data_IF_751998187090
#
_entry.id   IF_751998187090
#
_cell.length_a   1.000
_cell.length_b   1.000
_cell.length_c   1.000
_cell.angle_alpha   90.00
_cell.angle_beta   90.00
_cell.angle_gamma   90.00
#
_symmetry.space_group_name_H-M   'P 1'
#
loop_
_entity.id
_entity.type
_entity.pdbx_description
1 polymer ?
#
# COMPACT_ATOMS: atom_id res chain seq x y z
N UNK A 1 19.08 -8.62 -4.92
CA UNK A 1 18.83 -8.37 -3.82
C UNK A 1 17.71 -7.81 -3.78
N UNK A 2 17.14 -6.40 -4.37
CA UNK A 2 16.14 -6.06 -4.41
C UNK A 2 14.87 -6.96 -4.47
N UNK A 3 14.60 -7.37 -5.20
CA UNK A 3 13.19 -8.62 -5.83
C UNK A 3 13.40 -9.54 -4.38
N UNK A 4 14.39 -9.64 -4.05
CA UNK A 4 14.16 -10.68 -2.77
C UNK A 4 13.73 -9.83 -1.38
N UNK A 5 14.61 -8.23 -1.12
CA UNK A 5 13.54 -8.07 -0.33
C UNK A 5 12.34 -7.46 -0.40
N UNK A 6 11.78 -7.40 -1.79
CA UNK A 6 10.15 -7.07 -2.03
C UNK A 6 9.67 -8.52 -1.77
N UNK A 7 9.81 -9.61 -1.78
CA UNK A 7 9.12 -11.17 -1.50
C UNK A 7 9.20 -11.40 -0.29
N UNK A 8 10.24 -10.80 0.67
CA UNK A 8 9.86 -10.80 1.86
C UNK A 8 8.94 -10.03 2.57
N UNK A 9 8.56 -8.71 1.92
CA UNK A 9 7.97 -7.98 2.55
C UNK A 9 6.64 -8.37 2.33
N UNK A 10 6.45 -9.07 1.28
CA UNK A 10 4.96 -9.35 0.61
C UNK A 10 4.64 -10.17 1.53
N UNK A 11 5.50 -11.29 1.35
CA UNK A 11 5.68 -12.86 3.10
C UNK A 11 5.27 -12.24 4.35
N UNK A 12 5.71 -11.11 5.07
CA UNK A 12 5.55 -10.61 6.03
C UNK A 12 4.41 -9.96 6.27
N UNK A 13 3.65 -9.07 5.44
CA UNK A 13 2.41 -8.51 5.31
C UNK A 13 1.50 -9.30 4.79
N UNK A 14 1.54 -10.61 4.08
CA UNK A 14 0.65 -11.50 4.38
C UNK A 14 0.63 -12.33 5.50
N UNK A 15 1.63 -12.41 6.32
CA UNK A 15 1.61 -13.51 7.62
C UNK A 15 1.00 -12.73 8.63
N UNK A 16 1.63 -11.28 8.63
CA UNK A 16 0.90 -10.01 9.43
C UNK A 16 -0.28 -10.48 9.00
N UNK A 17 -1.34 -10.18 8.26
CA UNK A 17 -2.55 -10.06 7.28
C UNK A 17 -3.62 -11.30 8.21
N UNK A 18 -2.94 -12.02 7.73
CA UNK A 18 -2.96 -13.79 8.43
C UNK A 18 -3.60 -13.52 9.84
N UNK A 19 -2.49 -13.54 10.37
CA UNK A 19 -2.75 -13.11 12.57
C UNK A 19 -3.69 -12.51 12.64
N UNK A 20 -3.75 -11.26 12.13
CA UNK A 20 -5.04 -10.04 12.68
C UNK A 20 -6.18 -10.37 11.94
N UNK A 21 -6.19 -11.39 11.12
CA UNK A 21 -7.73 -12.10 11.09
C UNK A 21 -8.17 -13.13 11.33
N UNK A 22 -7.45 -13.87 12.10
CA UNK A 22 -7.15 -15.08 13.26
C UNK A 22 -7.33 -14.52 14.64
N UNK A 23 -7.50 -13.27 14.22
CA UNK A 23 -7.07 -12.74 16.33
C UNK A 23 -6.24 -12.84 17.27
N UNK A 24 -4.93 -12.63 16.47
CA UNK A 24 -3.44 -12.63 16.33
C UNK A 24 -2.86 -11.45 16.50
N UNK A 25 -3.15 -10.50 16.52
CA UNK A 25 -3.08 -8.83 16.54
C UNK A 25 -3.14 -8.79 17.51
N UNK A 26 -1.76 -7.38 17.89
CA UNK A 26 -1.96 -6.84 19.20
C UNK A 26 -2.60 -5.61 18.92
N UNK A 27 -3.37 -4.79 18.46
CA UNK A 27 -4.65 -3.79 18.96
C UNK A 27 -5.14 -3.98 19.43
N UNK A 28 -5.86 -4.77 19.42
CA UNK A 28 -6.80 -5.15 20.14
C UNK A 28 -7.00 -5.66 21.34
N UNK A 29 -5.88 -6.34 21.44
CA UNK A 29 -6.04 -6.96 22.70
C UNK A 29 -4.81 -5.78 23.67
N UNK A 30 -4.29 -5.30 23.17
CA UNK A 30 -3.66 -4.12 23.81
C UNK A 30 -5.05 -3.17 24.24
N UNK A 31 -5.44 -2.69 23.41
CA UNK A 31 -7.04 -1.26 24.04
C UNK A 31 -7.79 -2.48 24.79
N UNK A 32 -7.67 -3.78 25.13
CA UNK A 32 -8.67 -4.42 26.10
C UNK A 32 -7.61 -4.66 27.69
N UNK A 33 -6.83 -4.75 27.64
CA UNK A 33 -5.95 -4.40 28.55
C UNK A 33 -5.96 -3.44 28.91
N UNK A 34 -5.51 -1.94 28.35
CA UNK A 34 -5.98 -0.99 28.88
C UNK A 34 -7.26 -0.17 29.56
N UNK A 35 -8.40 -0.73 29.03
CA UNK A 35 -9.51 -0.48 29.53
C UNK A 35 -9.64 -1.60 31.07
N UNK A 36 -9.35 -2.79 31.06
CA UNK A 36 -9.06 -3.34 32.11
C UNK A 36 -8.43 -2.96 33.14
N UNK A 37 -7.46 -2.26 32.85
CA UNK A 37 -6.33 -1.48 33.97
C UNK A 37 -7.09 0.02 34.52
N UNK A 38 -7.89 0.19 33.60
CA UNK A 38 -8.40 1.50 33.81
C UNK A 38 -9.57 0.97 34.58
N UNK A 39 -10.50 -0.08 35.07
CA UNK A 39 -11.14 -0.20 35.36
C UNK A 39 -10.75 -0.71 36.83
N UNK A 40 -9.79 -1.40 36.82
CA UNK A 40 -9.02 -2.21 38.41
C UNK A 40 -8.67 -0.98 38.89
N UNK A 41 -8.35 0.14 38.22
CA UNK A 41 -7.11 1.13 38.52
C UNK A 41 -5.66 0.51 38.83
N UNK A 42 -5.35 -0.06 38.25
CA UNK A 42 -3.95 -0.76 37.45
C UNK A 42 -3.80 -0.46 35.86
N UNK A 43 -3.56 0.60 35.56
CA UNK A 43 -2.70 0.91 34.09
C UNK A 43 -1.82 0.50 34.01
N UNK A 44 -1.13 -0.09 33.60
CA UNK A 44 0.53 -0.54 33.54
C UNK A 44 1.24 0.56 32.57
N UNK A 45 2.09 1.29 33.38
CA UNK A 45 3.33 2.02 32.71
C UNK A 45 3.83 2.21 31.20
N UNK A 46 3.35 0.79 30.53
CA UNK A 46 3.44 0.74 29.23
C UNK A 46 2.13 1.90 28.60
N UNK A 47 1.02 1.79 29.13
CA UNK A 47 -0.03 2.73 27.93
C UNK A 47 0.36 3.90 28.27
N UNK A 48 1.38 4.73 29.14
CA UNK A 48 1.30 5.66 29.19
C UNK A 48 2.82 6.20 27.81
N UNK A 49 3.21 5.25 27.52
CA UNK A 49 4.38 5.50 26.24
C UNK A 49 3.37 6.13 24.97
N UNK A 50 4.28 7.62 24.26
CA UNK A 50 3.70 8.04 23.74
C UNK A 50 2.82 7.50 22.11
N UNK A 51 3.61 6.01 22.05
CA UNK A 51 2.78 5.37 20.77
C UNK A 51 1.53 4.76 20.86
N UNK A 52 0.66 4.70 22.25
CA UNK A 52 -0.21 4.38 22.46
C UNK A 52 -1.71 5.39 22.82
N UNK A 53 -0.73 6.97 22.05
CA UNK A 53 -1.84 7.84 22.21
C UNK A 53 -1.23 9.24 20.32
N UNK A 54 -0.31 8.04 19.70
CA UNK A 54 -0.34 8.80 18.23
C UNK A 54 -1.06 8.09 16.94
N UNK A 55 -2.13 8.79 16.40
CA UNK A 55 -2.94 8.18 15.15
C UNK A 55 -1.91 7.84 14.44
N UNK A 56 -2.64 6.78 13.33
CA UNK A 56 -1.78 6.75 12.23
C UNK A 56 -1.69 8.06 10.84
N UNK A 57 -0.44 7.90 10.67
CA UNK A 57 -0.11 9.04 9.22
C UNK A 57 -0.77 8.81 8.11
N UNK A 58 -0.85 6.59 7.86
CA UNK A 58 -1.22 6.21 6.97
C UNK A 58 -2.15 5.65 7.33
N UNK A 59 -3.68 5.85 7.26
CA UNK A 59 -4.68 4.92 7.31
C UNK A 59 -5.52 4.50 6.09
N UNK A 60 -4.89 3.11 5.44
CA UNK A 60 -5.45 2.35 4.58
C UNK A 60 -6.93 1.18 5.25
N UNK A 61 -7.49 1.32 3.39
CA UNK A 61 -8.56 0.08 3.25
C UNK A 61 -8.45 -0.68 2.01
N UNK A 62 -9.11 -1.87 2.03
CA UNK A 62 -9.36 -2.49 1.03
C UNK A 62 -10.83 -2.77 0.90
N UNK A 63 -11.72 -1.94 0.28
CA UNK A 63 -12.98 -2.01 -0.18
C UNK A 63 -13.02 -3.52 -1.16
N UNK A 64 -13.61 -4.52 -0.69
CA UNK A 64 -13.71 -6.24 -1.49
C UNK A 64 -15.13 -5.22 -2.25
N UNK A 65 -14.83 -5.16 -3.77
CA UNK A 65 -16.09 -4.69 -4.51
C UNK A 65 -16.38 -6.07 -5.39
N UNK A 66 -17.04 -6.73 -5.13
CA UNK A 66 -17.81 -7.71 -5.82
C UNK A 66 -18.21 -7.34 -7.26
N UNK A 67 -16.65 -6.96 -7.91
CA UNK A 67 -17.00 -6.94 -9.41
C UNK A 67 -17.84 -7.83 -9.97
N UNK A 68 -18.97 -7.88 -10.30
CA UNK A 68 -19.61 -9.09 -11.32
C UNK A 68 -19.25 -8.43 -13.13
N UNK A 69 -18.41 -9.38 -13.42
CA UNK A 69 -17.49 -9.23 -14.86
C UNK A 69 -18.49 -8.87 -15.81
N UNK A 70 -20.12 -9.22 -15.96
CA UNK A 70 -20.90 -9.18 -16.88
C UNK A 70 -21.68 -7.60 -16.79
N UNK A 71 -21.56 -7.25 -15.25
CA UNK A 71 -22.04 -5.59 -14.96
C UNK A 71 -21.14 -4.80 -15.50
N UNK A 72 -20.08 -5.32 -15.10
CA UNK A 72 -18.83 -4.64 -15.01
C UNK A 72 -18.47 -3.95 -16.40
N UNK A 73 -18.63 -5.32 -17.29
CA UNK A 73 -18.69 -5.02 -19.56
C UNK A 73 -19.66 -3.91 -19.67
N UNK A 74 -20.76 -4.45 -18.72
CA UNK A 74 -21.91 -3.48 -18.93
C UNK A 74 -22.16 -2.24 -18.70
N UNK A 75 -20.98 -1.82 -17.87
CA UNK A 75 -20.65 -0.19 -17.15
C UNK A 75 -19.76 0.69 -18.03
N UNK A 76 -20.05 1.72 -18.21
CA UNK A 76 -19.13 2.28 -19.07
C UNK A 76 -18.53 3.83 -18.22
N UNK A 77 -18.65 3.20 -16.71
CA UNK A 77 -18.06 3.68 -15.78
C UNK A 77 -17.10 2.47 -15.05
N UNK A 78 -15.92 3.59 -14.78
CA UNK A 78 -15.68 2.52 -13.26
C UNK A 78 -16.43 2.81 -11.98
N UNK A 79 -16.11 1.49 -11.13
CA UNK A 79 -17.21 1.60 -10.08
C UNK A 79 -16.42 2.88 -9.09
N UNK A 80 -16.61 3.53 -8.67
CA UNK A 80 -16.64 4.29 -7.44
C UNK A 80 -16.28 3.57 -6.77
N UNK A 81 -15.81 3.41 -5.73
CA UNK A 81 -15.21 2.54 -4.43
C UNK A 81 -15.80 3.75 -3.36
N UNK A 82 -15.86 3.37 -1.94
CA UNK A 82 -16.00 4.81 -1.18
C UNK A 82 -14.65 4.81 -0.46
N UNK A 83 -14.38 5.69 -0.03
CA UNK A 83 -13.21 6.60 0.59
C UNK A 83 -13.95 7.28 1.99
N UNK A 84 -12.04 7.32 2.51
CA UNK A 84 -11.98 8.37 4.48
C UNK A 84 -11.14 9.24 4.44
N UNK A 85 -11.62 10.14 5.34
CA UNK A 85 -10.59 11.18 5.46
C UNK A 85 -9.27 10.46 6.36
N UNK A 86 -7.84 11.74 6.37
CA UNK A 86 -7.21 10.99 7.23
C UNK A 86 -7.47 11.39 8.46
N UNK A 87 -6.60 10.43 9.53
CA UNK A 87 -6.92 10.21 11.24
C UNK A 87 -6.18 11.69 11.65
N UNK A 88 -5.43 12.54 10.74
CA UNK A 88 -4.65 13.20 11.24
C UNK A 88 -4.25 14.20 10.11
N UNK A 89 -4.16 15.84 10.95
CA UNK A 89 -4.13 16.31 9.80
C UNK A 89 -2.43 16.68 8.95
N UNK A 90 -1.91 16.13 9.51
CA UNK A 90 -0.48 15.93 9.14
C UNK A 90 -0.17 14.44 7.98
N UNK A 91 -1.53 13.88 8.00
CA UNK A 91 -1.44 12.49 7.58
C UNK A 91 -2.21 11.88 5.85
N UNK A 92 -2.33 11.04 5.85
CA UNK A 92 -3.08 10.22 4.16
C UNK A 92 -4.65 9.42 4.77
N UNK A 93 -5.47 9.78 3.95
CA UNK A 93 -6.75 8.79 3.95
C UNK A 93 -6.50 7.62 2.95
N UNK A 94 -5.99 6.44 2.70
CA UNK A 94 -6.24 5.42 1.25
C UNK A 94 -7.13 4.65 0.98
N UNK A 95 -8.03 4.63 0.61
CA UNK A 95 -8.81 3.39 0.34
C UNK A 95 -8.89 2.97 -1.18
N UNK A 96 -8.60 1.64 -1.23
CA UNK A 96 -7.95 0.63 -2.79
C UNK A 96 -9.17 0.09 -2.75
N UNK A 97 -9.70 -0.47 -3.91
CA UNK A 97 -9.78 -1.26 -4.73
C UNK A 97 -9.49 -2.14 -5.72
N UNK A 98 -9.66 -3.55 -5.95
CA UNK A 98 -9.07 -4.00 -7.06
C UNK A 98 -10.17 -4.64 -7.98
N UNK A 99 -9.90 -4.49 -9.41
CA UNK A 99 -10.27 -5.58 -10.45
C UNK A 99 -9.64 -6.47 -11.01
N UNK A 100 -10.16 -7.10 -12.40
CA UNK A 100 -8.86 -7.93 -12.58
C UNK A 100 -7.81 -7.48 -13.74
N UNK A 101 -8.19 -6.63 -13.74
CA UNK A 101 -6.58 -5.76 -14.47
C UNK A 101 -6.37 -4.05 -13.70
N UNK A 102 -7.15 -3.43 -12.78
CA UNK A 102 -6.86 -1.96 -12.57
C UNK A 102 -6.84 -2.48 -11.10
N UNK A 103 -6.12 -1.58 -10.34
CA UNK A 103 -6.66 -1.38 -9.24
C UNK A 103 -6.66 0.54 -8.65
N UNK A 104 -7.40 0.27 -7.95
CA UNK A 104 -7.79 2.23 -8.35
C UNK A 104 -8.10 2.36 -6.71
N UNK A 105 -7.21 3.61 -7.12
CA UNK A 105 -6.89 4.36 -5.10
C UNK A 105 -7.63 5.64 -5.16
N UNK A 106 -8.39 5.84 -3.76
CA UNK A 106 -8.50 7.06 -3.38
C UNK A 106 -8.25 7.18 -2.45
N UNK A 107 -7.54 8.61 -2.62
CA UNK A 107 -6.27 9.11 -1.83
C UNK A 107 -7.05 10.67 -0.95
N UNK A 108 -6.87 10.86 0.10
CA UNK A 108 -7.32 11.95 0.93
C UNK A 108 -6.06 12.60 1.55
N UNK A 109 -6.30 13.94 1.71
CA UNK A 109 -5.67 14.46 2.60
C UNK A 109 -6.23 15.68 3.32
N UNK A 110 -5.69 15.97 4.20
CA UNK A 110 -6.15 17.98 4.25
C UNK A 110 -5.05 19.47 3.96
N UNK A 111 -6.16 20.17 2.93
CA UNK A 111 -5.48 20.76 2.05
C UNK A 111 -4.51 21.92 2.99
N UNK A 112 -5.10 21.99 4.27
CA UNK A 112 -5.03 22.90 5.83
C UNK A 112 -2.99 22.35 5.72
N UNK A 113 -2.74 20.86 5.57
CA UNK A 113 -1.59 20.68 5.61
C UNK A 113 -0.84 21.02 4.83
N UNK A 114 0.97 21.41 4.73
CA UNK A 114 1.99 21.82 4.21
C UNK A 114 2.74 20.32 4.03
N UNK A 115 2.40 19.39 4.90
CA UNK A 115 3.17 18.16 4.69
C UNK A 115 2.46 16.85 3.74
N UNK A 116 1.17 17.06 3.51
CA UNK A 116 0.67 16.57 2.99
C UNK A 116 -0.06 16.91 1.44
N UNK A 117 0.00 16.11 0.42
CA UNK A 117 -0.58 16.38 -1.19
C UNK A 117 -1.05 14.88 -1.96
N UNK A 118 -2.24 15.28 -1.70
CA UNK A 118 -3.06 13.90 -2.53
C UNK A 118 -2.56 13.44 -3.61
N UNK A 119 -2.47 14.22 -4.89
CA UNK A 119 -2.02 14.16 -6.09
C UNK A 119 -0.39 14.06 -6.25
N UNK A 120 0.40 14.76 -4.84
CA UNK A 120 2.33 13.98 -4.52
C UNK A 120 1.83 12.82 -4.52
N UNK A 121 1.33 12.23 -3.49
CA UNK A 121 1.06 11.00 -3.32
C UNK A 121 0.39 10.02 -4.13
N UNK A 122 -0.42 10.12 -5.18
CA UNK A 122 -0.52 9.24 -5.71
C UNK A 122 0.54 8.77 -7.25
N UNK A 123 1.24 10.22 -7.43
CA UNK A 123 1.99 10.04 -8.51
C UNK A 123 3.03 8.89 -7.93
N UNK A 124 3.51 9.24 -6.77
CA UNK A 124 4.67 8.47 -5.79
C UNK A 124 4.03 7.19 -5.71
N UNK A 125 2.64 6.26 -5.66
CA UNK A 125 2.29 5.35 -5.42
C UNK A 125 2.33 4.88 -7.12
N UNK A 126 1.98 5.00 -7.89
CA UNK A 126 2.26 5.10 -9.43
C UNK A 126 3.89 4.41 -10.03
N UNK A 127 4.44 5.33 -9.24
CA UNK A 127 6.19 5.24 -9.28
C UNK A 127 6.45 3.63 -8.85
N UNK A 128 6.04 3.55 -7.57
CA UNK A 128 6.25 2.28 -6.84
C UNK A 128 5.88 1.06 -7.15
N UNK A 129 4.70 1.62 -7.71
CA UNK A 129 3.84 0.01 -8.37
C UNK A 129 4.55 -0.32 -9.85
N UNK A 130 5.06 0.50 -10.45
CA UNK A 130 5.53 0.82 -11.76
C UNK A 130 6.88 -0.10 -11.33
N UNK A 131 7.93 0.53 -10.44
CA UNK A 131 8.94 0.20 -9.97
C UNK A 131 8.78 -1.11 -9.51
N UNK A 132 8.32 -1.85 -8.38
CA UNK A 132 8.03 -3.09 -8.39
C UNK A 132 7.90 -4.13 -9.90
N UNK A 133 6.75 -3.36 -10.63
CA UNK A 133 6.64 -4.49 -11.77
C UNK A 133 7.83 -4.78 -12.53
N UNK A 134 8.89 -3.42 -12.81
CA UNK A 134 9.87 -3.85 -13.28
C UNK A 134 10.76 -4.69 -12.73
N UNK A 135 10.78 -5.01 -11.34
CA UNK A 135 11.55 -6.25 -10.51
C UNK A 135 11.05 -7.72 -10.70
N UNK A 136 10.07 -7.61 -11.74
CA UNK A 136 9.47 -9.34 -12.45
C UNK A 136 10.04 -9.15 -13.46
N UNK A 137 9.86 -8.54 -14.33
CA UNK A 137 10.31 -8.40 -15.40
C UNK A 137 11.65 -8.89 -16.25
N UNK A 138 11.53 -9.78 -17.18
CA UNK A 138 12.88 -10.43 -17.22
C UNK A 138 14.04 -9.24 -17.63
N UNK A 139 14.82 -9.45 -17.55
CA UNK A 139 16.19 -8.29 -17.67
C UNK A 139 16.16 -9.02 -19.25
N UNK A 140 16.57 -7.32 -19.84
CA UNK A 140 16.28 -7.59 -21.45
C UNK A 140 17.67 -8.34 -21.36
N UNK A 141 18.56 -9.05 -22.02
CA UNK A 141 19.50 -9.62 -22.67
C UNK A 141 20.36 -8.35 -23.09
N UNK A 142 21.83 -7.98 -22.67
CA UNK A 142 22.47 -6.91 -23.10
C UNK A 142 22.63 -7.41 -24.43
N UNK A 143 22.36 -6.46 -25.18
CA UNK A 143 22.33 -6.58 -26.67
C UNK A 143 24.16 -6.69 -26.99
N UNK A 144 24.50 -8.00 -27.26
CA UNK A 144 25.93 -8.19 -27.90
C UNK A 144 26.01 -6.99 -28.98
N UNK A 145 26.94 -5.90 -28.55
CA UNK A 145 27.10 -5.22 -29.47
C UNK A 145 27.92 -6.05 -30.80
N UNK A 146 27.27 -6.09 -31.92
CA UNK A 146 27.77 -6.46 -32.99
C UNK A 146 28.24 -5.66 -33.74
N UNK A 147 29.94 -6.13 -33.37
CA UNK A 147 30.75 -5.18 -34.40
C UNK A 147 30.56 -5.10 -35.68
N UNK A 148 29.72 -4.21 -36.56
CA UNK A 148 29.64 -4.36 -37.93
C UNK A 148 30.99 -3.33 -37.96
N UNK A 149 32.24 -4.00 -38.54
CA UNK A 149 33.73 -3.18 -39.19
C UNK A 149 33.37 -3.54 -40.70
N UNK A 150 32.72 -2.50 -41.41
CA UNK A 150 32.70 -2.14 -42.79
C UNK A 150 33.87 -1.92 -43.67
N UNK A 151 34.22 -3.23 -44.30
CA UNK A 151 35.01 -2.46 -45.59
C UNK A 151 36.25 -2.24 -45.77
N UNK A 152 36.90 -3.33 -46.39
CA UNK A 152 37.95 -2.36 -47.52
C UNK A 152 37.83 -3.63 -48.92
N UNK A 153 37.33 -2.90 -49.77
CA UNK A 153 37.94 -3.26 -50.64
C UNK A 153 38.58 -3.14 -51.51
N UNK A 154 39.81 -4.03 -52.31
CA UNK A 154 40.46 -3.66 -53.56
C UNK A 154 41.21 -4.46 -53.84
N UNK A 155 40.61 -4.98 -55.18
CA UNK A 155 41.51 -6.03 -56.12
C UNK A 155 41.01 -7.26 -56.12
#
# INVERSE_FOLDING_TARGET
MKILHLKNAIQHQTMYKFDATNGRAVDRHLLGLYFAGKFTGSVPELFKLRPFYESDLLSTSQSPLRYDPVIGKLSKTDPIGGGFGPQREDGYGISYFMNEDKVHFLITSFRSSNETDSLKFAHCIEQAVNDMQKLFSPSKPAASNGAQMNGVGDK
#
